data_IF_393046335181
#
_entry.id   IF_393046335181
#
_cell.length_a   1.000
_cell.length_b   1.000
_cell.length_c   1.000
_cell.angle_alpha   90.00
_cell.angle_beta   90.00
_cell.angle_gamma   90.00
#
_symmetry.space_group_name_H-M   'P 1'
#
loop_
_entity.id
_entity.type
_entity.pdbx_description
1 polymer ?
#
# COMPACT_ATOMS: atom_id res chain seq x y z
N UNK A 1 -12.29 -4.51 27.60
CA UNK A 1 -10.93 -5.67 27.57
C UNK A 1 -10.74 -5.54 25.99
N UNK A 2 -12.26 -6.02 25.18
CA UNK A 2 -12.36 -6.16 23.80
C UNK A 2 -11.54 -5.75 22.86
N UNK A 3 -11.73 -3.65 23.30
CA UNK A 3 -11.24 -2.61 22.33
C UNK A 3 -9.67 -2.37 21.99
N UNK A 4 -9.00 -3.40 22.86
CA UNK A 4 -7.92 -3.35 22.58
C UNK A 4 -7.26 -4.54 21.83
N UNK A 5 -7.56 -5.04 21.73
CA UNK A 5 -7.11 -6.67 20.92
C UNK A 5 -7.36 -6.08 19.08
N UNK A 6 -8.76 -5.64 18.62
CA UNK A 6 -9.18 -4.95 17.53
C UNK A 6 -7.42 -4.17 17.09
N UNK A 7 -6.99 -3.30 18.06
CA UNK A 7 -6.26 -2.28 17.63
C UNK A 7 -4.85 -3.59 17.79
N UNK A 8 -4.65 -3.95 18.79
CA UNK A 8 -3.10 -4.93 18.54
C UNK A 8 -2.96 -5.58 17.06
N UNK A 9 -4.41 -5.79 16.47
CA UNK A 9 -4.18 -7.02 15.20
C UNK A 9 -3.87 -5.82 14.26
N UNK A 10 -4.77 -4.78 13.66
CA UNK A 10 -4.31 -3.68 12.65
C UNK A 10 -2.59 -3.43 12.95
N UNK A 11 -2.11 -3.40 14.53
CA UNK A 11 -0.76 -2.93 14.99
C UNK A 11 -0.14 -3.53 14.79
N UNK A 12 -0.09 -4.98 15.04
CA UNK A 12 0.58 -6.24 14.86
C UNK A 12 0.92 -6.39 13.06
N UNK A 13 0.02 -5.67 12.14
CA UNK A 13 0.11 -5.91 10.88
C UNK A 13 1.09 -5.18 10.40
N UNK A 14 1.52 -3.32 11.15
CA UNK A 14 2.37 -3.10 11.05
C UNK A 14 3.91 -3.10 11.80
N UNK A 15 4.03 -4.08 12.87
CA UNK A 15 4.55 -4.77 13.76
C UNK A 15 5.46 -6.08 13.91
N UNK A 16 5.10 -6.45 12.79
CA UNK A 16 4.97 -7.90 12.66
C UNK A 16 6.81 -8.51 12.32
N UNK A 17 7.75 -7.98 13.34
CA UNK A 17 8.65 -8.79 13.61
C UNK A 17 9.43 -8.38 14.79
N UNK A 18 9.17 -9.64 15.50
CA UNK A 18 9.19 -9.93 16.79
C UNK A 18 9.13 -11.00 17.29
N UNK A 19 9.79 -12.34 17.68
CA UNK A 19 9.44 -13.24 18.23
C UNK A 19 11.11 -13.99 18.73
N UNK A 20 11.74 -13.93 19.73
CA UNK A 20 12.55 -14.64 20.08
C UNK A 20 12.24 -15.70 20.77
N UNK A 21 12.36 -17.01 20.67
CA UNK A 21 12.67 -18.23 21.50
C UNK A 21 13.97 -18.47 21.47
N UNK A 22 14.66 -19.77 22.46
CA UNK A 22 15.69 -20.09 22.54
C UNK A 22 15.94 -21.71 22.49
N UNK A 23 16.95 -21.77 22.28
CA UNK A 23 17.89 -23.14 22.20
C UNK A 23 18.09 -24.08 21.48
N UNK A 24 19.09 -23.76 20.63
CA UNK A 24 20.45 -24.93 20.71
C UNK A 24 19.94 -26.27 19.31
N UNK A 25 20.72 -26.49 18.59
CA UNK A 25 21.04 -27.31 18.16
C UNK A 25 22.11 -27.27 16.76
N UNK A 26 23.27 -27.41 16.43
CA UNK A 26 24.00 -26.58 15.46
C UNK A 26 23.40 -27.51 13.80
N UNK A 27 23.45 -27.01 12.40
CA UNK A 27 23.81 -26.79 11.30
C UNK A 27 23.54 -25.82 10.12
N UNK A 28 25.23 -25.80 10.19
CA UNK A 28 25.30 -24.72 9.06
C UNK A 28 24.85 -24.73 7.49
N UNK A 29 24.22 -23.92 7.47
CA UNK A 29 24.40 -22.87 5.85
C UNK A 29 24.09 -21.87 6.05
N UNK A 30 24.47 -21.13 5.91
CA UNK A 30 25.25 -19.52 5.26
C UNK A 30 23.67 -18.93 4.84
N UNK A 31 22.85 -18.38 5.49
CA UNK A 31 21.99 -17.38 4.93
C UNK A 31 22.01 -15.88 5.52
N UNK A 32 22.90 -15.19 5.09
CA UNK A 32 22.83 -13.63 5.94
C UNK A 32 21.59 -13.14 6.46
N UNK A 33 20.99 -13.42 7.68
CA UNK A 33 20.45 -12.47 8.41
C UNK A 33 20.85 -10.99 8.85
N UNK A 34 19.77 -10.25 8.13
CA UNK A 34 20.04 -8.81 8.67
C UNK A 34 19.66 -8.71 9.55
N UNK A 35 20.24 -8.48 10.86
CA UNK A 35 20.23 -8.53 12.09
C UNK A 35 19.60 -6.82 12.53
N UNK A 36 18.10 -6.94 12.10
CA UNK A 36 17.52 -4.88 12.54
C UNK A 36 17.69 -5.27 14.27
N UNK A 37 18.68 -4.58 14.53
CA UNK A 37 18.51 -3.66 16.15
C UNK A 37 17.39 -3.44 16.15
N UNK A 38 16.89 -3.63 17.50
CA UNK A 38 15.47 -3.22 18.23
C UNK A 38 15.95 -1.63 18.34
N UNK A 39 16.06 -0.81 18.29
CA UNK A 39 16.31 0.49 19.17
C UNK A 39 15.30 0.43 20.31
N UNK A 40 15.50 1.35 21.72
CA UNK A 40 15.37 1.34 22.90
C UNK A 40 13.71 2.25 22.43
N UNK A 41 12.77 1.95 23.26
CA UNK A 41 11.65 2.42 22.85
C UNK A 41 12.43 4.57 24.03
N UNK A 42 11.71 5.12 23.45
CA UNK A 42 12.27 6.56 23.75
C UNK A 42 10.84 6.43 24.32
N UNK A 43 10.87 7.09 25.52
CA UNK A 43 9.61 7.44 26.40
C UNK A 43 9.36 8.70 25.36
N UNK A 44 8.24 7.65 25.08
CA UNK A 44 7.06 8.95 24.39
C UNK A 44 6.07 9.33 25.49
N UNK A 45 5.65 11.00 25.67
CA UNK A 45 4.84 11.61 26.24
C UNK A 45 3.13 11.17 25.70
N UNK A 46 2.75 10.74 26.92
CA UNK A 46 1.18 10.26 26.95
C UNK A 46 0.32 10.29 25.80
N UNK A 47 0.80 10.86 24.76
CA UNK A 47 -0.26 10.82 23.26
C UNK A 47 0.37 10.07 22.65
N UNK A 48 1.55 9.31 22.70
CA UNK A 48 1.79 8.29 20.83
C UNK A 48 2.57 9.36 20.24
N UNK A 49 2.62 10.65 20.19
CA UNK A 49 3.06 11.93 19.43
C UNK A 49 4.79 11.50 19.27
N UNK A 50 4.91 11.00 17.99
CA UNK A 50 6.41 11.09 17.17
C UNK A 50 6.97 12.51 16.68
N UNK A 51 8.04 12.86 17.03
CA UNK A 51 8.29 14.41 16.52
C UNK A 51 9.13 13.70 15.67
N UNK A 52 9.10 14.45 14.37
CA UNK A 52 10.46 14.76 13.51
C UNK A 52 11.36 14.92 14.20
N UNK A 53 12.63 15.31 13.36
CA UNK A 53 14.18 15.19 13.88
C UNK A 53 14.87 17.01 12.84
N UNK A 54 13.55 17.46 12.46
CA UNK A 54 13.60 18.86 11.89
C UNK A 54 14.20 20.00 12.84
N UNK A 55 15.07 20.95 12.13
CA UNK A 55 15.52 21.46 13.71
C UNK A 55 14.22 22.76 13.89
N UNK A 56 14.00 22.72 15.06
CA UNK A 56 12.69 24.15 15.42
C UNK A 56 12.82 25.52 15.02
N UNK A 57 13.79 25.89 14.50
CA UNK A 57 14.23 27.24 13.96
C UNK A 57 14.60 27.08 12.45
N UNK A 58 13.94 25.97 11.67
CA UNK A 58 14.60 25.70 10.18
C UNK A 58 13.10 26.84 9.74
N UNK A 59 13.84 27.82 8.95
CA UNK A 59 13.16 28.92 8.39
C UNK A 59 13.25 28.87 6.70
N UNK A 60 12.80 28.89 5.63
CA UNK A 60 12.70 29.18 4.09
C UNK A 60 12.38 30.07 3.89
N UNK A 61 12.22 31.46 4.62
CA UNK A 61 12.37 33.07 4.21
C UNK A 61 10.81 32.60 3.31
N UNK A 62 9.62 32.59 3.69
CA UNK A 62 8.48 32.23 2.08
C UNK A 62 8.41 31.94 0.81
N UNK A 63 9.47 31.16 0.37
CA UNK A 63 9.98 30.70 -0.52
C UNK A 63 8.81 29.39 -0.99
N UNK A 64 8.84 29.66 -2.51
CA UNK A 64 7.46 28.35 -2.52
C UNK A 64 8.15 27.40 -3.25
N UNK A 65 7.85 26.13 -2.79
CA UNK A 65 8.22 25.06 -3.29
C UNK A 65 7.14 24.65 -4.10
N UNK A 66 7.45 24.18 -5.69
CA UNK A 66 7.13 23.82 -6.83
C UNK A 66 6.84 22.49 -6.67
N UNK A 67 5.80 21.08 -6.64
CA UNK A 67 5.65 20.21 -6.55
C UNK A 67 4.89 19.89 -7.79
N UNK A 68 5.32 19.18 -8.85
CA UNK A 68 4.84 18.25 -9.60
C UNK A 68 4.43 17.07 -9.42
N UNK A 69 2.83 17.04 -9.30
CA UNK A 69 2.04 15.49 -8.93
C UNK A 69 1.54 15.53 -9.90
N UNK A 70 0.66 14.46 -10.03
CA UNK A 70 -0.35 13.54 -11.14
C UNK A 70 -1.31 13.31 -10.39
N UNK A 71 -2.79 13.39 -11.68
CA UNK A 71 -4.04 13.32 -11.10
C UNK A 71 -4.17 11.49 -10.88
N UNK A 72 -4.09 11.34 -9.52
CA UNK A 72 -4.20 9.73 -8.96
C UNK A 72 -5.66 9.84 -9.47
N UNK A 73 -6.23 8.35 -9.35
CA UNK A 73 -7.37 7.75 -10.21
C UNK A 73 -9.01 8.66 -9.85
N UNK A 74 -8.76 8.83 -8.34
CA UNK A 74 -10.27 9.39 -7.70
C UNK A 74 -9.66 9.77 -6.23
N UNK A 75 -8.78 9.07 -5.72
CA UNK A 75 -8.14 10.22 -4.25
C UNK A 75 -7.65 11.60 -4.15
N UNK A 76 -8.09 12.48 -3.34
CA UNK A 76 -6.99 13.49 -2.91
C UNK A 76 -5.75 12.60 -2.41
N UNK A 77 -4.81 13.06 -3.42
CA UNK A 77 -3.40 12.89 -2.90
C UNK A 77 -2.40 14.04 -2.43
N UNK A 78 -2.08 14.88 -2.80
CA UNK A 78 -1.71 16.28 -2.90
C UNK A 78 -2.14 17.24 -2.03
N UNK A 79 -3.43 17.52 -2.66
CA UNK A 79 -3.59 19.08 -2.40
C UNK A 79 -5.22 18.90 -1.80
N UNK A 80 -5.83 19.69 -0.73
CA UNK A 80 -7.31 20.19 -0.76
C UNK A 80 -7.35 21.87 -0.82
N UNK A 81 -8.33 22.45 -1.41
CA UNK A 81 -8.23 23.89 -1.73
C UNK A 81 -9.36 24.17 -0.38
N UNK A 82 -10.18 23.65 0.12
CA UNK A 82 -10.65 23.75 1.20
C UNK A 82 -10.94 22.77 2.27
N UNK A 83 -12.02 23.10 3.23
CA UNK A 83 -12.64 22.29 4.01
C UNK A 83 -13.50 21.73 3.45
N UNK A 84 -14.13 20.45 3.91
CA UNK A 84 -15.29 19.96 2.93
C UNK A 84 -15.92 19.44 4.06
N UNK A 85 -15.27 19.13 5.19
CA UNK A 85 -15.64 18.43 6.11
C UNK A 85 -15.96 16.39 6.33
N UNK A 86 -15.29 16.20 5.18
CA UNK A 86 -14.54 15.27 4.78
C UNK A 86 -13.55 14.79 5.63
N UNK A 87 -13.35 14.00 6.44
CA UNK A 87 -12.21 13.64 7.39
C UNK A 87 -11.08 13.39 6.84
N UNK A 88 -10.81 12.76 5.47
CA UNK A 88 -9.26 12.76 5.22
C UNK A 88 -8.92 13.82 3.78
N UNK A 89 -10.07 14.31 3.46
CA UNK A 89 -9.98 16.19 2.90
C UNK A 89 -9.02 17.35 3.64
N UNK A 90 -10.21 17.81 5.16
CA UNK A 90 -9.90 18.00 5.54
C UNK A 90 -8.15 17.89 6.96
N UNK A 91 -7.49 16.60 6.76
CA UNK A 91 -6.29 15.89 7.17
C UNK A 91 -5.32 16.76 5.86
N UNK A 92 -5.57 16.12 4.75
CA UNK A 92 -4.53 17.06 3.59
C UNK A 92 -4.82 18.49 3.97
N UNK A 93 -5.57 19.38 4.12
CA UNK A 93 -5.52 20.68 4.11
C UNK A 93 -4.85 21.05 5.16
N UNK A 94 -5.13 20.34 6.47
CA UNK A 94 -4.73 21.15 7.85
C UNK A 94 -2.70 20.68 7.61
N UNK A 95 -2.48 19.30 7.30
CA UNK A 95 -1.25 19.24 6.94
C UNK A 95 -0.80 20.03 6.16
N UNK A 96 -1.37 20.25 4.88
CA UNK A 96 0.03 21.30 4.23
C UNK A 96 -0.18 23.28 4.70
N UNK A 97 -1.01 23.40 5.32
CA UNK A 97 -1.22 24.35 6.02
C UNK A 97 -0.08 24.31 7.16
N UNK A 98 0.16 23.27 8.51
CA UNK A 98 1.34 23.13 9.33
C UNK A 98 2.31 23.37 8.33
N UNK A 99 2.76 22.20 7.62
CA UNK A 99 4.08 22.01 6.84
C UNK A 99 4.41 23.76 6.19
N UNK A 100 3.52 24.62 5.41
CA UNK A 100 3.89 25.92 5.71
C UNK A 100 4.32 26.81 6.70
N UNK A 101 3.46 26.26 7.49
CA UNK A 101 3.31 28.08 8.44
C UNK A 101 5.07 27.26 9.45
N UNK A 102 5.07 26.18 9.88
CA UNK A 102 6.29 25.59 10.55
C UNK A 102 7.61 25.70 9.45
N UNK A 103 8.06 25.75 8.41
CA UNK A 103 9.27 26.07 7.72
C UNK A 103 9.38 27.03 6.57
N UNK A 104 7.97 28.18 6.82
CA UNK A 104 7.83 29.57 6.43
C UNK A 104 7.79 29.14 4.44
N UNK A 105 7.34 28.42 4.14
CA UNK A 105 7.25 28.28 2.77
C UNK A 105 5.75 28.42 2.53
N UNK A 106 5.44 28.04 0.90
CA UNK A 106 4.54 28.01 0.21
C UNK A 106 4.21 26.66 -0.94
N UNK A 107 3.59 25.71 -0.66
CA UNK A 107 3.24 24.67 -1.17
C UNK A 107 2.57 24.67 -2.94
N UNK A 108 3.12 25.06 -3.82
CA UNK A 108 2.57 24.49 -5.47
C UNK A 108 2.48 23.32 -5.94
N UNK A 109 1.60 22.96 -5.98
CA UNK A 109 1.25 22.04 -6.65
C UNK A 109 0.88 22.20 -8.20
N UNK A 110 1.64 21.53 -9.30
CA UNK A 110 1.29 21.47 -10.45
C UNK A 110 0.90 20.09 -11.10
N UNK A 111 -0.37 19.42 -10.92
CA UNK A 111 -1.19 18.57 -11.32
C UNK A 111 -1.29 17.92 -12.77
N UNK A 112 -0.28 16.96 -12.90
CA UNK A 112 -0.27 16.32 -14.58
C UNK A 112 -0.72 15.37 -14.57
N UNK A 113 -1.03 14.60 -16.14
CA UNK A 113 -0.95 12.92 -16.49
C UNK A 113 0.20 12.40 -16.42
N UNK A 114 -0.19 11.68 -15.47
CA UNK A 114 1.00 10.35 -15.08
C UNK A 114 0.58 9.17 -15.90
N UNK A 115 -0.50 8.51 -15.73
CA UNK A 115 -0.69 7.16 -16.47
C UNK A 115 -0.20 6.30 -17.54
N UNK A 116 0.74 6.95 -18.28
CA UNK A 116 1.18 6.08 -18.98
C UNK A 116 0.82 5.95 -20.37
N UNK A 117 -0.60 6.58 -20.70
CA UNK A 117 -1.50 6.81 -21.42
C UNK A 117 -0.68 7.70 -22.83
N UNK A 118 -0.89 8.30 -23.85
CA UNK A 118 -0.33 8.55 -24.99
C UNK A 118 -0.72 10.25 -24.58
N UNK A 119 -1.61 10.46 -23.37
CA UNK A 119 -1.57 12.02 -22.70
C UNK A 119 -0.81 11.82 -21.84
N UNK A 120 0.16 11.63 -21.59
CA UNK A 120 1.10 11.75 -20.25
C UNK A 120 1.93 13.36 -20.33
N UNK A 121 1.90 13.71 -19.38
CA UNK A 121 2.32 15.18 -19.61
C UNK A 121 3.66 15.65 -18.48
N UNK A 122 3.40 14.50 -17.65
CA UNK A 122 4.35 14.55 -16.19
C UNK A 122 5.66 14.06 -16.56
N UNK A 123 6.37 13.11 -17.43
CA UNK A 123 7.66 12.52 -17.31
C UNK A 123 8.09 13.42 -18.64
N UNK A 124 7.35 14.05 -19.49
CA UNK A 124 8.06 15.18 -20.58
C UNK A 124 8.81 16.38 -19.82
N UNK A 125 7.59 17.08 -18.68
CA UNK A 125 7.86 18.27 -18.24
C UNK A 125 9.11 18.38 -17.45
N UNK A 126 9.18 17.35 -16.39
CA UNK A 126 10.23 16.55 -15.56
C UNK A 126 11.42 16.60 -16.39
N UNK A 127 11.21 15.76 -17.47
CA UNK A 127 12.75 15.61 -18.14
C UNK A 127 13.28 17.37 -18.88
N UNK A 128 12.19 17.85 -19.24
CA UNK A 128 12.60 19.05 -19.80
C UNK A 128 12.97 20.39 -18.92
N UNK A 129 12.73 20.26 -17.76
CA UNK A 129 13.15 21.04 -16.60
C UNK A 129 14.50 20.40 -15.91
N UNK A 130 14.73 19.07 -15.79
CA UNK A 130 16.31 18.74 -15.40
C UNK A 130 16.95 18.97 -16.80
N UNK A 131 16.75 18.18 -18.35
CA UNK A 131 17.83 19.02 -19.19
C UNK A 131 18.20 20.27 -19.72
N UNK A 132 17.21 21.43 -19.16
CA UNK A 132 17.70 22.84 -19.57
C UNK A 132 18.29 23.58 -18.32
N UNK A 133 18.15 23.00 -17.07
CA UNK A 133 18.58 22.95 -15.82
C UNK A 133 17.81 24.41 -15.15
N UNK A 134 16.64 24.23 -15.73
CA UNK A 134 15.60 25.33 -14.98
C UNK A 134 14.72 25.45 -13.99
N UNK A 135 15.45 24.28 -12.99
CA UNK A 135 14.61 24.27 -11.90
C UNK A 135 13.46 24.46 -11.92
N UNK A 136 12.38 24.02 -12.22
CA UNK A 136 10.95 24.43 -12.47
C UNK A 136 10.29 23.50 -11.36
N UNK A 137 10.82 22.68 -10.44
CA UNK A 137 9.99 21.83 -9.83
C UNK A 137 11.10 21.30 -8.44
N UNK A 138 10.70 21.50 -7.69
CA UNK A 138 11.74 21.11 -6.19
C UNK A 138 11.06 20.33 -5.64
N UNK A 139 9.81 19.47 -6.06
CA UNK A 139 9.66 17.86 -5.84
C UNK A 139 8.63 17.56 -7.22
N UNK A 140 8.93 16.12 -6.89
CA UNK A 140 8.11 15.51 -8.07
C UNK A 140 7.95 14.24 -7.82
N UNK A 141 6.43 13.83 -7.73
CA UNK A 141 5.48 12.88 -7.00
C UNK A 141 4.74 12.06 -8.13
N UNK A 142 4.30 10.70 -8.29
CA UNK A 142 4.25 10.20 -9.36
C UNK A 142 3.95 8.92 -9.40
N UNK A 143 2.80 8.75 -10.40
CA UNK A 143 2.86 7.12 -10.37
C UNK A 143 4.08 5.89 -10.34
N UNK A 144 3.86 5.21 -9.29
CA UNK A 144 5.43 4.14 -9.48
C UNK A 144 6.18 4.07 -10.41
N UNK A 145 5.27 3.87 -11.69
CA UNK A 145 5.99 3.08 -12.66
C UNK A 145 6.61 4.54 -13.52
N UNK A 146 5.95 5.95 -13.56
CA UNK A 146 6.49 6.84 -14.01
C UNK A 146 7.61 7.38 -12.96
N UNK A 147 7.87 7.29 -11.99
CA UNK A 147 9.06 7.46 -11.30
C UNK A 147 10.26 6.86 -11.71
N UNK A 148 9.70 5.11 -11.52
CA UNK A 148 11.11 4.78 -12.03
C UNK A 148 11.30 4.82 -13.12
N UNK A 149 10.54 5.07 -14.26
CA UNK A 149 11.56 5.70 -15.57
C UNK A 149 12.33 6.48 -15.49
N UNK A 150 11.86 7.71 -14.57
CA UNK A 150 12.46 9.09 -14.45
C UNK A 150 13.64 8.76 -13.54
N UNK A 151 14.02 7.95 -12.45
CA UNK A 151 15.25 7.28 -12.15
C UNK A 151 15.96 6.91 -13.53
N UNK A 152 15.64 6.00 -13.89
CA UNK A 152 15.98 5.37 -14.83
C UNK A 152 16.52 6.08 -16.09
N UNK A 153 15.75 7.18 -16.00
CA UNK A 153 16.75 8.03 -17.02
C UNK A 153 17.39 9.23 -16.60
N UNK A 154 17.92 9.12 -15.36
CA UNK A 154 18.89 10.00 -14.63
C UNK A 154 18.09 11.02 -14.16
N UNK A 155 17.05 11.71 -13.79
CA UNK A 155 16.45 12.67 -13.43
C UNK A 155 16.44 12.93 -12.06
N UNK A 156 16.45 12.34 -11.35
CA UNK A 156 16.01 12.38 -10.04
C UNK A 156 17.13 12.45 -8.70
N UNK A 157 17.66 13.10 -8.01
CA UNK A 157 18.42 13.20 -6.94
C UNK A 157 18.60 11.97 -6.27
N UNK A 158 19.73 11.18 -5.90
CA UNK A 158 20.02 10.82 -4.56
C UNK A 158 19.63 10.94 -3.48
N UNK A 159 18.12 11.12 -3.05
CA UNK A 159 17.90 11.49 -1.73
C UNK A 159 18.85 10.99 -0.48
N UNK A 160 19.47 9.77 -0.38
CA UNK A 160 20.44 9.80 0.41
C UNK A 160 21.32 10.59 0.50
N UNK A 161 21.89 11.86 -0.02
CA UNK A 161 23.02 12.46 0.00
C UNK A 161 21.88 14.27 0.33
N UNK A 162 20.44 14.20 0.57
CA UNK A 162 19.78 15.45 0.94
C UNK A 162 19.69 15.47 2.32
N UNK A 163 19.86 16.22 2.75
CA UNK A 163 19.58 17.45 3.99
C UNK A 163 18.09 17.01 4.88
N UNK A 164 17.89 17.18 6.05
CA UNK A 164 16.55 16.62 6.68
C UNK A 164 15.92 15.64 6.47
N UNK A 165 16.13 14.83 5.73
CA UNK A 165 15.77 13.69 5.42
C UNK A 165 15.52 12.28 6.03
N UNK A 166 14.87 11.84 7.11
CA UNK A 166 15.48 10.82 8.46
C UNK A 166 14.73 9.62 7.99
N UNK A 167 15.33 8.49 7.04
CA UNK A 167 14.34 7.57 6.45
C UNK A 167 14.65 6.18 7.63
N UNK A 168 15.08 6.50 9.02
CA UNK A 168 14.58 5.58 9.81
C UNK A 168 13.59 6.04 10.53
N UNK A 169 12.69 7.13 10.17
CA UNK A 169 11.56 7.50 10.64
C UNK A 169 10.56 6.19 10.54
N UNK A 170 9.15 6.30 11.44
CA UNK A 170 8.27 5.29 11.13
C UNK A 170 7.57 5.97 10.31
N UNK A 171 7.35 6.88 9.74
CA UNK A 171 6.58 7.49 8.14
C UNK A 171 7.43 7.02 7.23
N UNK A 172 8.07 6.95 7.38
CA UNK A 172 8.91 5.68 5.45
C UNK A 172 8.72 4.40 5.42
N UNK A 173 8.27 3.93 4.48
CA UNK A 173 8.34 2.72 4.24
C UNK A 173 9.51 2.13 4.09
N UNK A 174 10.19 1.33 5.28
CA UNK A 174 11.58 0.49 5.18
C UNK A 174 11.76 -0.13 4.18
N UNK A 175 10.40 -1.31 4.05
CA UNK A 175 10.53 -2.27 2.97
C UNK A 175 10.90 -1.62 1.65
N UNK A 176 9.92 -0.44 1.37
CA UNK A 176 10.37 -0.18 -0.02
C UNK A 176 11.95 0.57 -0.60
N UNK A 177 12.12 0.81 0.73
CA UNK A 177 13.53 1.52 0.60
C UNK A 177 14.73 1.07 0.84
N UNK A 178 14.42 -0.51 1.26
CA UNK A 178 15.65 -1.55 1.11
C UNK A 178 15.32 -2.12 -0.33
N UNK A 179 14.06 -2.08 -0.68
CA UNK A 179 14.14 -2.52 -2.20
C UNK A 179 14.77 -1.72 -3.22
N UNK A 180 14.60 -0.80 -2.93
CA UNK A 180 14.72 0.41 -3.97
C UNK A 180 16.35 0.99 -4.10
N UNK A 181 16.63 0.75 -2.62
CA UNK A 181 18.51 1.48 -2.97
C UNK A 181 19.33 0.36 -3.69
N UNK A 182 19.74 1.30 -4.66
CA UNK A 182 20.38 0.32 -5.37
C UNK A 182 22.04 0.97 -5.56
N UNK A 183 22.95 -0.05 -5.36
CA UNK A 183 24.56 0.25 -5.56
C UNK A 183 24.47 1.96 -4.51
N UNK A 184 23.99 1.88 -3.03
CA UNK A 184 24.18 3.06 -2.40
C UNK A 184 23.30 4.26 -2.25
N UNK A 185 22.53 4.03 -3.67
CA UNK A 185 21.56 5.35 -4.14
C UNK A 185 20.02 5.06 -3.79
N UNK A 186 19.07 6.08 -3.72
CA UNK A 186 17.64 5.86 -3.45
C UNK A 186 17.26 7.26 -4.03
N UNK A 187 16.47 6.60 -5.29
CA UNK A 187 15.82 7.70 -5.80
C UNK A 187 14.40 8.26 -5.67
N UNK A 188 13.70 7.66 -4.90
CA UNK A 188 12.62 7.79 -4.64
C UNK A 188 12.16 7.24 -3.35
N UNK A 189 11.31 7.93 -2.89
CA UNK A 189 10.62 6.98 -1.09
C UNK A 189 9.11 6.24 -1.44
N UNK A 190 8.40 6.30 -0.37
CA UNK A 190 7.12 6.50 -0.51
C UNK A 190 7.23 6.32 1.54
N UNK A 191 5.56 6.77 1.68
CA UNK A 191 5.29 6.69 3.13
C UNK A 191 4.09 7.27 3.50
N UNK A 192 3.81 7.74 4.35
CA UNK A 192 2.48 8.48 5.57
C UNK A 192 2.74 9.83 4.47
N UNK A 193 3.76 10.49 4.23
CA UNK A 193 3.62 11.59 2.68
C UNK A 193 2.72 11.37 1.80
N UNK A 194 2.11 10.41 1.63
CA UNK A 194 0.89 9.82 0.46
C UNK A 194 0.31 8.85 0.71
N UNK A 195 -1.22 8.73 0.68
CA UNK A 195 -2.05 8.18 1.17
C UNK A 195 -2.00 6.99 0.57
N UNK A 196 -1.77 7.00 -0.99
CA UNK A 196 -2.03 5.87 -1.67
C UNK A 196 -1.09 4.59 -1.43
N UNK A 197 0.02 4.92 -0.65
CA UNK A 197 0.73 3.99 -0.23
C UNK A 197 -0.37 2.87 1.01
N UNK A 198 -1.23 3.29 1.25
CA UNK A 198 -2.65 2.68 2.24
C UNK A 198 -3.65 2.47 1.39
N UNK A 199 -4.05 3.16 0.57
CA UNK A 199 -5.14 2.76 -0.44
C UNK A 199 -4.94 1.50 -1.31
N UNK A 200 -3.73 1.90 -1.73
CA UNK A 200 -3.59 0.88 -3.02
C UNK A 200 -2.66 -1.05 -2.30
N UNK A 201 -2.79 -1.04 -0.73
CA UNK A 201 -2.48 -2.12 -0.28
C UNK A 201 -3.50 -2.97 -0.57
N UNK A 202 -3.17 -4.16 -1.37
CA UNK A 202 -3.89 -5.64 -1.84
C UNK A 202 -4.45 -6.73 -0.73
N UNK A 203 -5.73 -7.13 -0.70
CA UNK A 203 -6.01 -8.17 0.41
C UNK A 203 -7.11 -8.10 0.01
N UNK A 204 -7.83 -9.40 0.71
CA UNK A 204 -9.48 -10.09 0.25
C UNK A 204 -10.02 -9.63 0.62
N UNK A 205 -11.55 -9.17 0.55
CA UNK A 205 -12.84 -8.61 0.84
C UNK A 205 -13.37 -9.84 1.00
N UNK A 206 -14.10 -10.03 2.07
CA UNK A 206 -15.07 -11.21 2.65
C UNK A 206 -16.51 -11.08 2.81
N UNK A 207 -17.32 -11.51 2.08
CA UNK A 207 -18.78 -11.19 2.82
C UNK A 207 -19.53 -12.14 3.86
N UNK A 208 -19.16 -11.28 5.34
CA UNK A 208 -19.66 -11.78 6.50
C UNK A 208 -21.06 -12.73 6.43
N UNK A 209 -22.08 -12.08 5.81
CA UNK A 209 -23.09 -12.85 5.80
C UNK A 209 -22.81 -14.34 5.08
N UNK A 210 -22.29 -14.06 3.72
CA UNK A 210 -22.04 -15.85 3.47
C UNK A 210 -21.06 -16.26 4.19
N UNK A 211 -20.06 -15.97 5.35
CA UNK A 211 -19.99 -16.93 6.29
C UNK A 211 -20.60 -17.33 6.96
N UNK A 212 -21.45 -16.69 7.43
CA UNK A 212 -22.33 -17.15 8.40
C UNK A 212 -23.48 -17.95 7.55
N UNK A 213 -23.85 -17.87 6.94
CA UNK A 213 -25.08 -18.50 5.74
C UNK A 213 -24.40 -20.37 5.89
N UNK A 214 -23.14 -20.22 5.09
CA UNK A 214 -22.05 -21.54 4.89
C UNK A 214 -21.63 -22.15 6.24
N UNK A 215 -21.87 -21.35 7.04
CA UNK A 215 -21.03 -21.99 8.18
C UNK A 215 -19.38 -22.16 8.52
N UNK A 216 -18.92 -21.28 7.52
CA UNK A 216 -17.60 -21.25 7.43
C UNK A 216 -17.34 -20.76 8.42
N UNK A 217 -15.57 -20.94 8.30
CA UNK A 217 -14.48 -20.63 9.29
C UNK A 217 -14.50 -19.03 9.08
N UNK A 218 -14.23 -17.90 10.62
CA UNK A 218 -14.08 -16.75 10.57
C UNK A 218 -12.69 -16.36 9.84
N UNK A 219 -12.76 -15.47 8.70
CA UNK A 219 -11.41 -15.56 8.01
C UNK A 219 -10.10 -14.45 9.01
N UNK A 220 -11.10 -13.54 9.67
CA UNK A 220 -9.61 -13.11 11.02
C UNK A 220 -9.46 -14.08 11.96
N UNK A 221 -10.09 -15.27 12.44
CA UNK A 221 -9.54 -16.06 12.99
C UNK A 221 -8.76 -17.16 12.38
N UNK A 222 -8.50 -17.29 11.10
CA UNK A 222 -8.07 -18.33 10.08
C UNK A 222 -6.85 -17.11 9.85
N UNK A 223 -6.74 -16.03 9.87
CA UNK A 223 -5.29 -15.15 9.76
C UNK A 223 -4.55 -14.71 11.48
N UNK A 224 -5.30 -15.12 12.30
CA UNK A 224 -4.79 -15.21 14.04
C UNK A 224 -4.04 -16.40 14.14
N UNK A 225 -4.75 -17.43 13.97
CA UNK A 225 -4.12 -18.62 13.85
C UNK A 225 -2.79 -18.59 12.75
N UNK A 226 -2.70 -18.38 12.05
CA UNK A 226 -1.49 -18.73 10.92
C UNK A 226 -2.56 -19.33 9.78
N UNK A 227 -3.20 -20.21 9.60
CA UNK A 227 -4.05 -21.24 9.06
C UNK A 227 -4.28 -20.09 7.85
N UNK A 228 -4.75 -19.41 7.98
CA UNK A 228 -5.24 -18.65 6.05
C UNK A 228 -3.98 -18.78 5.17
N UNK A 229 -4.32 -19.75 4.60
CA UNK A 229 -3.63 -19.99 3.73
C UNK A 229 -4.23 -20.11 1.97
N UNK A 230 -3.68 -20.33 0.65
CA UNK A 230 -4.36 -20.55 -0.38
C UNK A 230 -5.22 -21.87 -0.67
N UNK A 231 -4.70 -22.98 -0.45
CA UNK A 231 -5.67 -23.87 0.22
C UNK A 231 -7.01 -23.98 0.95
N UNK A 232 -6.83 -22.92 2.05
CA UNK A 232 -7.72 -22.69 3.26
C UNK A 232 -8.84 -21.96 2.48
N UNK A 233 -8.54 -20.68 1.43
CA UNK A 233 -9.47 -20.11 0.64
C UNK A 233 -9.85 -21.07 -0.71
N UNK A 234 -9.26 -21.69 -1.06
CA UNK A 234 -9.86 -22.92 -1.94
C UNK A 234 -10.71 -23.86 -1.68
N UNK A 235 -10.58 -24.37 -0.30
CA UNK A 235 -11.71 -24.95 0.51
C UNK A 235 -12.96 -24.07 0.90
N UNK A 236 -12.59 -23.22 1.46
CA UNK A 236 -14.33 -22.61 1.64
C UNK A 236 -14.72 -21.86 0.59
N UNK A 237 -14.25 -21.80 -0.67
CA UNK A 237 -15.02 -21.53 -2.01
C UNK A 237 -15.97 -22.29 -2.85
N UNK A 238 -15.43 -23.90 -2.14
CA UNK A 238 -15.98 -24.83 -3.27
C UNK A 238 -17.39 -25.46 -2.76
N UNK A 239 -18.41 -25.25 -3.37
CA UNK A 239 -20.02 -25.71 -3.96
C UNK A 239 -20.95 -24.14 -3.75
N UNK A 240 -19.60 -22.91 -3.41
CA UNK A 240 -20.65 -21.41 -3.59
C UNK A 240 -21.13 -21.34 -5.00
N UNK A 241 -20.97 -21.51 -5.78
CA UNK A 241 -21.47 -20.75 -7.30
C UNK A 241 -22.82 -21.76 -7.31
N UNK A 242 -23.39 -20.40 -7.51
CA UNK A 242 -24.98 -20.98 -7.79
C UNK A 242 -25.68 -19.55 -9.10
N UNK A 243 -26.08 -20.39 -10.21
CA UNK A 243 -26.80 -19.88 -11.30
C UNK A 243 -27.94 -19.12 -10.68
N UNK A 244 -27.85 -17.63 -10.78
CA UNK A 244 -29.20 -17.12 -9.76
C UNK A 244 -30.22 -16.51 -11.07
N UNK A 245 -29.51 -16.65 -12.16
CA UNK A 245 -30.38 -16.22 -12.92
C UNK A 245 -31.47 -17.09 -13.99
N UNK A 246 -31.23 -18.67 -13.68
CA UNK A 246 -31.35 -19.57 -14.31
C UNK A 246 -31.04 -20.37 -15.75
N UNK A 247 -29.82 -19.20 -16.76
CA UNK A 247 -29.66 -19.95 -17.59
C UNK A 247 -28.91 -20.59 -18.13
N UNK A 248 -28.21 -21.25 -17.16
CA UNK A 248 -27.05 -22.56 -17.08
C UNK A 248 -26.14 -22.02 -17.95
N UNK A 249 -25.60 -20.43 -17.54
CA UNK A 249 -24.78 -20.23 -18.44
C UNK A 249 -23.91 -19.33 -17.14
N UNK A 250 -22.33 -19.55 -16.85
CA UNK A 250 -21.53 -18.86 -15.96
C UNK A 250 -21.19 -17.05 -16.53
N UNK A 251 -22.49 -16.54 -15.65
CA UNK A 251 -21.89 -14.96 -15.61
C UNK A 251 -22.28 -14.39 -14.66
N UNK A 252 -21.82 -12.74 -15.06
CA UNK A 252 -21.80 -12.07 -14.00
C UNK A 252 -22.99 -11.51 -12.92
N UNK A 253 -23.89 -12.11 -13.51
CA UNK A 253 -25.26 -12.18 -13.10
C UNK A 253 -25.61 -13.55 -11.47
N UNK A 254 -24.55 -14.37 -11.66
CA UNK A 254 -24.43 -15.53 -11.10
C UNK A 254 -23.84 -15.34 -9.59
N UNK A 255 -23.69 -16.01 -8.60
CA UNK A 255 -23.16 -16.11 -7.37
C UNK A 255 -22.03 -16.97 -7.39
N UNK A 256 -20.76 -16.31 -6.59
CA UNK A 256 -19.65 -17.20 -6.83
C UNK A 256 -18.24 -17.55 -5.60
N UNK A 257 -17.42 -18.10 -5.14
CA UNK A 257 -17.02 -18.27 -4.28
C UNK A 257 -15.78 -17.09 -3.81
N UNK A 258 -15.28 -16.70 -5.19
CA UNK A 258 -14.26 -15.44 -5.21
C UNK A 258 -14.53 -15.05 -6.61
N UNK A 259 -14.22 -13.56 -6.89
CA UNK A 259 -14.16 -13.00 -7.57
C UNK A 259 -12.49 -11.86 -7.38
N UNK A 260 -12.18 -11.68 -9.08
CA UNK A 260 -11.37 -10.69 -9.05
C UNK A 260 -10.80 -10.55 -10.17
N UNK A 261 -10.37 -9.31 -10.40
CA UNK A 261 -9.47 -9.13 -11.58
C UNK A 261 -8.71 -9.89 -12.11
N UNK A 262 -7.48 -9.82 -13.25
CA UNK A 262 -6.66 -10.55 -13.22
C UNK A 262 -5.34 -9.52 -12.57
N UNK A 263 -5.67 -8.60 -13.25
CA UNK A 263 -4.38 -7.77 -12.44
C UNK A 263 -4.33 -7.38 -10.56
N UNK A 264 -5.42 -7.97 -10.32
CA UNK A 264 -5.44 -7.59 -8.52
C UNK A 264 -4.70 -9.46 -8.55
N UNK A 265 -5.02 -10.52 -9.39
CA UNK A 265 -3.78 -11.62 -9.22
C UNK A 265 -2.86 -11.95 -9.17
N UNK A 266 -2.06 -10.89 -9.69
CA UNK A 266 -0.19 -10.55 -9.55
C UNK A 266 0.52 -10.67 -7.83
N UNK A 267 -0.75 -10.41 -6.98
CA UNK A 267 -0.33 -9.91 -5.99
C UNK A 267 0.25 -11.39 -5.41
N UNK A 268 -0.76 -12.56 -5.69
CA UNK A 268 -0.16 -13.72 -4.95
C UNK A 268 1.04 -13.88 -5.40
N UNK A 269 1.54 -13.91 -6.70
CA UNK A 269 3.46 -14.25 -6.50
C UNK A 269 4.45 -13.37 -5.78
N UNK A 270 3.81 -12.11 -5.37
CA UNK A 270 4.19 -11.56 -4.27
C UNK A 270 4.24 -11.53 -2.83
N UNK A 271 3.15 -11.78 -2.48
CA UNK A 271 2.41 -12.40 -1.04
C UNK A 271 2.31 -14.07 -0.63
N UNK A 272 3.02 -14.81 -1.77
CA UNK A 272 3.96 -16.39 -1.72
C UNK A 272 5.57 -16.08 -1.61
N UNK A 273 5.71 -15.04 -1.32
CA UNK A 273 7.48 -14.58 -0.78
C UNK A 273 8.13 -14.83 -2.29
N UNK A 274 7.52 -15.01 -3.51
CA UNK A 274 8.18 -14.84 -4.48
C UNK A 274 8.47 -13.08 -5.17
N UNK A 275 9.73 -12.85 -5.93
CA UNK A 275 10.36 -11.80 -6.39
C UNK A 275 10.83 -12.00 -7.64
N UNK A 276 10.53 -11.75 -8.46
CA UNK A 276 11.07 -11.73 -10.08
C UNK A 276 12.68 -11.23 -10.12
N UNK A 277 13.11 -10.29 -9.08
CA UNK A 277 14.29 -9.21 -9.38
C UNK A 277 15.11 -9.17 -7.84
N UNK A 278 15.66 -9.47 -7.41
CA UNK A 278 16.59 -9.24 -6.08
C UNK A 278 17.78 -8.54 -6.33
N UNK A 279 18.37 -8.04 -5.41
CA UNK A 279 19.39 -7.70 -4.92
C UNK A 279 20.60 -8.74 -5.40
N UNK A 280 21.63 -8.45 -6.35
CA UNK A 280 23.26 -8.71 -6.10
C UNK A 280 24.13 -8.82 -5.01
N UNK A 281 25.22 -9.12 -4.68
CA UNK A 281 25.88 -9.07 -3.87
C UNK A 281 26.70 -7.58 -3.71
N UNK A 282 26.59 -7.44 -5.56
CA UNK A 282 27.36 -5.80 -5.46
C UNK A 282 26.34 -4.67 -5.38
N UNK A 283 25.09 -4.65 -4.60
CA UNK A 283 23.88 -4.34 -4.59
C UNK A 283 23.13 -3.65 -5.76
N UNK A 284 23.41 -4.01 -6.67
CA UNK A 284 22.79 -3.85 -7.97
C UNK A 284 21.81 -4.77 -8.25
N UNK A 285 20.94 -5.31 -9.26
CA UNK A 285 19.59 -6.06 -9.59
C UNK A 285 19.79 -7.01 -10.71
N UNK A 286 19.68 -8.73 -10.02
CA UNK A 286 19.58 -9.83 -10.91
C UNK A 286 17.89 -10.30 -10.72
N UNK A 287 18.04 -11.19 -11.46
CA UNK A 287 17.00 -12.10 -11.91
C UNK A 287 16.82 -13.19 -11.03
N UNK A 288 15.68 -13.41 -9.87
CA UNK A 288 15.48 -14.06 -8.95
C UNK A 288 15.79 -15.84 -9.66
N UNK A 289 16.14 -16.25 -9.21
CA UNK A 289 16.39 -17.94 -9.09
C UNK A 289 15.07 -18.83 -8.86
N UNK A 290 13.93 -17.88 -8.32
CA UNK A 290 12.77 -18.47 -7.70
C UNK A 290 12.11 -18.04 -8.58
N UNK A 291 12.34 -17.72 -9.86
CA UNK A 291 11.66 -17.23 -11.08
C UNK A 291 10.88 -18.32 -11.44
N UNK A 292 11.72 -19.86 -11.65
CA UNK A 292 11.60 -20.94 -11.77
C UNK A 292 11.73 -21.94 -11.33
N UNK A 293 11.60 -21.95 -9.29
CA UNK A 293 11.65 -23.20 -8.87
C UNK A 293 10.42 -23.50 -8.52
N UNK A 294 10.09 -24.60 -8.03
CA UNK A 294 9.22 -25.53 -7.32
C UNK A 294 7.94 -24.89 -6.55
N UNK A 295 8.36 -23.70 -6.17
CA UNK A 295 7.38 -22.67 -5.36
C UNK A 295 6.85 -21.82 -6.39
N UNK A 296 7.26 -21.07 -7.64
CA UNK A 296 6.62 -20.63 -8.73
C UNK A 296 5.45 -21.79 -9.42
N UNK A 297 6.68 -22.72 -9.51
CA UNK A 297 5.23 -23.41 -10.03
C UNK A 297 3.92 -23.87 -9.78
N UNK A 298 3.82 -23.99 -8.14
CA UNK A 298 3.06 -24.69 -7.20
C UNK A 298 2.12 -23.25 -6.71
N UNK A 299 2.64 -22.11 -7.00
CA UNK A 299 1.68 -20.81 -6.53
C UNK A 299 0.75 -20.74 -7.98
N UNK A 300 1.13 -21.26 -9.15
CA UNK A 300 0.23 -21.28 -10.29
C UNK A 300 -0.31 -22.10 -10.16
N UNK A 301 -0.36 -23.10 -9.74
CA UNK A 301 -1.26 -24.46 -9.75
C UNK A 301 -1.96 -24.33 -9.14
N UNK A 302 -1.91 -24.15 -7.30
CA UNK A 302 -2.73 -23.89 -6.72
C UNK A 302 -3.84 -22.56 -7.25
N UNK A 303 -3.54 -21.58 -7.84
CA UNK A 303 -4.40 -20.42 -8.48
C UNK A 303 -5.16 -21.05 -9.55
N UNK A 304 -4.64 -21.98 -10.44
CA UNK A 304 -4.99 -22.47 -11.68
C UNK A 304 -6.15 -23.36 -10.82
N UNK A 305 -6.19 -23.69 -9.61
CA UNK A 305 -7.06 -25.18 -9.14
C UNK A 305 -8.12 -23.99 -8.93
N UNK A 306 -7.66 -22.64 -7.83
CA UNK A 306 -8.79 -21.65 -7.17
C UNK A 306 -9.56 -21.62 -8.33
N UNK A 307 -9.16 -20.88 -9.59
CA UNK A 307 -10.02 -20.38 -10.58
C UNK A 307 -10.78 -20.74 -11.36
N UNK A 308 -10.36 -22.49 -11.98
CA UNK A 308 -10.43 -23.03 -13.02
C UNK A 308 -10.83 -25.09 -12.45
N UNK A 309 -10.35 -25.18 -11.46
CA UNK A 309 -10.87 -26.65 -11.21
C UNK A 309 -12.37 -26.88 -10.71
N UNK A 310 -13.01 -25.72 -10.73
CA UNK A 310 -14.30 -25.79 -10.30
C UNK A 310 -15.43 -24.37 -10.88
N UNK A 311 -16.63 -24.22 -11.09
CA UNK A 311 -17.41 -23.40 -11.37
C UNK A 311 -17.27 -22.49 -10.31
N UNK A 312 -17.16 -22.76 -9.00
CA UNK A 312 -16.88 -21.96 -7.80
C UNK A 312 -16.47 -20.57 -7.89
N UNK A 313 -15.57 -20.10 -8.48
CA UNK A 313 -14.81 -18.50 -9.08
C UNK A 313 -14.79 -18.35 -9.90
N UNK A 314 -14.58 -17.18 -10.53
CA UNK A 314 -14.56 -16.57 -11.69
C UNK A 314 -13.50 -15.20 -11.85
N UNK A 315 -13.15 -15.13 -12.62
CA UNK A 315 -12.35 -13.74 -12.89
C UNK A 315 -13.57 -12.35 -13.61
N UNK A 316 -13.32 -11.01 -13.26
CA UNK A 316 -14.12 -10.23 -13.87
C UNK A 316 -13.51 -8.74 -14.63
N UNK A 317 -14.22 -8.25 -15.84
CA UNK A 317 -13.33 -7.41 -16.34
C UNK A 317 -12.74 -6.14 -14.89
N UNK A 318 -11.69 -5.65 -15.54
CA UNK A 318 -11.36 -4.10 -15.07
C UNK A 318 -12.60 -3.60 -14.80
N UNK A 319 -13.28 -2.89 -15.55
CA UNK A 319 -14.22 -2.33 -16.37
C UNK A 319 -15.83 -2.55 -14.76
N UNK A 320 -15.98 -3.64 -14.54
CA UNK A 320 -17.50 -4.14 -13.84
C UNK A 320 -16.69 -4.61 -12.75
N UNK A 321 -15.85 -4.26 -11.55
CA UNK A 321 -14.92 -4.75 -10.71
C UNK A 321 -15.44 -4.96 -9.53
N UNK A 322 -16.21 -4.13 -8.84
CA UNK A 322 -16.62 -4.61 -7.88
C UNK A 322 -18.25 -5.30 -7.40
N UNK A 323 -19.17 -5.06 -8.51
CA UNK A 323 -20.42 -5.13 -8.79
C UNK A 323 -21.01 -6.65 -8.26
N UNK A 324 -20.45 -7.68 -8.12
CA UNK A 324 -20.68 -9.06 -7.92
C UNK A 324 -20.35 -9.03 -6.29
N UNK A 325 -19.50 -8.52 -6.17
CA UNK A 325 -19.13 -8.51 -4.38
C UNK A 325 -20.39 -7.77 -3.68
N UNK A 326 -20.31 -6.36 -3.89
CA UNK A 326 -21.23 -5.16 -3.18
C UNK A 326 -22.53 -5.73 -3.33
N UNK A 327 -23.06 -6.40 -4.61
CA UNK A 327 -24.59 -6.94 -4.27
C UNK A 327 -24.73 -8.24 -3.46
N UNK A 328 -23.59 -8.72 -3.02
CA UNK A 328 -23.58 -9.51 -2.28
C UNK A 328 -23.53 -11.49 -2.62
N UNK A 329 -23.00 -11.36 -3.54
CA UNK A 329 -22.86 -12.40 -4.87
C UNK A 329 -21.67 -13.06 -5.08
N UNK A 330 -20.41 -13.06 -3.94
CA UNK A 330 -19.41 -13.37 -3.85
C UNK A 330 -19.03 -13.30 -2.44
N UNK A 331 -17.99 -14.87 -1.90
CA UNK A 331 -17.84 -14.67 -0.98
C UNK A 331 -16.30 -13.78 -0.35
N UNK A 332 -15.36 -14.03 -1.42
CA UNK A 332 -14.01 -13.21 -1.75
C UNK A 332 -14.08 -12.70 -2.71
N UNK A 333 -13.43 -11.07 -2.30
CA UNK A 333 -13.16 -10.53 -3.34
C UNK A 333 -11.81 -9.90 -3.39
N UNK A 334 -10.23 -10.09 -4.38
CA UNK A 334 -9.89 -9.75 -4.26
C UNK A 334 -9.18 -7.94 -4.72
N UNK A 335 -9.22 -7.22 -4.05
CA UNK A 335 -9.07 -5.39 -4.54
C UNK A 335 -8.19 -4.72 -3.69
N UNK A 336 -7.51 -3.97 -3.75
CA UNK A 336 -6.90 -2.94 -3.34
C UNK A 336 -8.11 -2.02 -2.09
N UNK A 337 -7.61 -2.07 -0.84
CA UNK A 337 -8.44 -1.57 0.19
C UNK A 337 -9.17 -0.14 0.07
N UNK A 338 -8.29 0.30 -0.76
CA UNK A 338 -8.80 2.10 -1.37
C UNK A 338 -10.47 1.68 -1.59
N UNK A 339 -11.01 0.55 -2.67
CA UNK A 339 -12.46 0.76 -2.90
C UNK A 339 -13.67 0.70 -1.71
N UNK A 340 -13.21 0.52 -0.94
CA UNK A 340 -13.78 0.65 0.85
C UNK A 340 -14.55 2.20 0.40
N UNK A 341 -13.84 2.78 0.24
CA UNK A 341 -14.05 4.47 0.16
C UNK A 341 -14.93 4.62 -1.20
N UNK A 342 -15.31 3.66 -2.05
CA UNK A 342 -16.35 3.88 -2.74
C UNK A 342 -17.65 3.80 -2.28
N UNK A 343 -18.55 4.58 -3.34
CA UNK A 343 -20.43 4.60 -2.77
C UNK A 343 -20.78 3.47 -2.71
N UNK A 344 -20.69 2.25 -3.53
CA UNK A 344 -20.47 0.97 -3.76
C UNK A 344 -20.55 0.04 -2.87
N UNK A 345 -19.63 0.03 -2.19
CA UNK A 345 -19.07 -0.41 -1.27
C UNK A 345 -19.76 0.53 0.33
N UNK A 346 -20.25 1.60 0.36
CA UNK A 346 -20.75 2.16 1.17
C UNK A 346 -22.44 1.49 1.35
N UNK A 347 -23.00 1.46 -0.17
CA UNK A 347 -24.10 0.76 0.28
C UNK A 347 -24.60 -0.92 0.02
N UNK A 348 -23.45 -1.05 -0.05
CA UNK A 348 -23.47 -2.90 0.60
C UNK A 348 -23.79 -3.22 1.92
N UNK A 349 -25.51 -4.13 1.56
CA UNK A 349 -26.30 -4.25 2.97
C UNK A 349 -25.53 -5.52 3.37
N UNK A 350 -24.65 -5.82 3.62
CA UNK A 350 -23.74 -6.59 4.39
C UNK A 350 -22.42 -6.69 5.28
N UNK A 351 -22.24 -7.02 6.13
CA UNK A 351 -20.80 -6.55 7.08
C UNK A 351 -19.26 -7.62 5.78
N UNK A 352 -18.72 -6.15 5.30
CA UNK A 352 -17.43 -6.40 4.87
C UNK A 352 -16.38 -6.77 5.72
N UNK A 353 -15.51 -7.73 5.55
CA UNK A 353 -14.39 -7.91 5.97
C UNK A 353 -13.07 -7.40 5.09
N UNK A 354 -11.91 -7.48 5.85
CA UNK A 354 -10.98 -6.89 4.80
C UNK A 354 -9.79 -8.28 6.12
N UNK A 355 -9.01 -8.92 5.21
CA UNK A 355 -7.69 -9.89 5.18
C UNK A 355 -6.98 -9.94 4.13
N UNK A 356 -5.16 -9.99 5.02
CA UNK A 356 -4.07 -10.11 3.77
C UNK A 356 -4.61 -11.17 2.69
N UNK A 357 -3.66 -11.09 1.41
CA UNK A 357 -4.01 -12.80 0.45
C UNK A 357 -3.18 -13.47 1.58
N UNK A 358 -3.95 -14.56 1.21
CA UNK A 358 -3.63 -16.04 1.95
C UNK A 358 -2.15 -16.24 1.53
N UNK A 359 -1.57 -16.73 2.76
CA UNK A 359 -0.09 -17.79 2.28
C UNK A 359 -0.12 -18.56 1.61
N UNK A 360 0.99 -19.18 0.68
CA UNK A 360 1.31 -20.21 0.19
C UNK A 360 1.32 -21.36 0.98
N UNK A 361 2.05 -21.46 2.13
CA UNK A 361 2.31 -22.51 3.22
C UNK A 361 1.69 -21.85 4.67
N UNK A 362 1.67 -22.46 5.71
CA UNK A 362 1.44 -22.33 7.03
C UNK A 362 2.44 -21.56 7.41
N UNK A 363 3.78 -22.70 7.49
CA UNK A 363 4.61 -21.63 8.07
C UNK A 363 5.38 -19.62 7.57
N UNK A 364 4.80 -19.73 6.47
CA UNK A 364 4.88 -18.59 5.81
C UNK A 364 4.20 -17.02 6.53
N UNK A 365 5.16 -16.22 6.58
CA UNK A 365 4.87 -14.46 6.97
C UNK A 365 3.73 -14.31 6.04
N UNK A 366 2.70 -12.93 6.57
CA UNK A 366 1.64 -12.44 5.55
C UNK A 366 2.18 -11.33 5.09
N UNK A 367 2.67 -11.34 3.91
CA UNK A 367 3.01 -10.34 3.18
C UNK A 367 2.04 -9.42 2.51
N UNK A 368 2.18 -8.22 2.50
CA UNK A 368 1.43 -7.29 2.00
C UNK A 368 2.41 -6.73 0.49
N UNK A 369 1.05 -6.55 -0.37
CA UNK A 369 1.49 -6.04 -2.04
C UNK A 369 0.93 -4.71 -2.08
N UNK A 370 1.47 -3.68 -2.37
CA UNK A 370 1.10 -2.59 -3.23
C UNK A 370 0.42 -2.81 -4.60
N UNK A 371 -0.76 -2.72 -5.18
CA UNK A 371 -1.16 -2.12 -6.34
C UNK A 371 -0.10 -0.53 -7.20
N UNK A 372 0.16 -1.06 -8.19
CA UNK A 372 1.22 -0.45 -9.14
C UNK A 372 0.60 0.94 -9.12
N UNK A 373 -0.67 1.60 -9.23
CA UNK A 373 -0.51 2.65 -8.52
C UNK A 373 -0.78 3.54 -7.81
N UNK A 374 0.55 3.21 -7.27
CA UNK A 374 0.48 4.35 -5.93
C UNK A 374 1.63 5.50 -6.21
N UNK A 375 1.49 6.42 -5.21
CA UNK A 375 2.45 7.74 -5.63
C UNK A 375 4.04 7.43 -4.82
N UNK A 376 4.89 7.75 -5.98
CA UNK A 376 6.39 7.72 -4.73
C UNK A 376 6.76 9.08 -5.31
N UNK A 377 8.01 9.68 -4.22
CA UNK A 377 8.20 10.98 -4.23
C UNK A 377 9.88 10.67 -4.48
N UNK A 378 10.58 12.00 -4.93
CA UNK A 378 11.61 12.20 -5.13
C UNK A 378 11.98 13.95 -5.40
N UNK A 379 13.18 14.14 -5.34
CA UNK A 379 13.57 15.34 -5.74
C UNK A 379 14.21 15.51 -7.45
N UNK A 380 13.84 16.08 -7.91
CA UNK A 380 14.38 16.60 -9.68
C UNK A 380 16.43 16.65 -9.32
N UNK A 381 16.86 16.29 -10.28
CA UNK A 381 18.48 16.34 -10.15
C UNK A 381 18.85 17.61 -10.23
N UNK A 382 17.69 19.00 -11.02
CA UNK A 382 18.11 20.37 -11.16
C UNK A 382 17.37 21.12 -10.35
N UNK A 383 16.89 20.67 -9.17
CA UNK A 383 15.54 21.29 -7.70
C UNK A 383 17.21 22.39 -7.41
N UNK A 384 16.16 23.44 -7.19
CA UNK A 384 17.26 25.07 -6.86
C UNK A 384 18.05 24.43 -5.24
N UNK A 385 16.93 24.11 -4.73
CA UNK A 385 17.13 23.84 -3.03
C UNK A 385 16.60 22.26 -2.54
N UNK A 386 17.84 21.19 -3.04
CA UNK A 386 17.57 20.08 -2.68
C UNK A 386 17.37 19.88 -1.23
N UNK A 387 17.70 20.39 -0.14
CA UNK A 387 17.84 20.26 1.37
C UNK A 387 16.38 21.41 1.81
N UNK A 388 15.84 22.40 1.14
CA UNK A 388 14.64 22.81 1.62
C UNK A 388 13.71 21.73 0.78
N UNK A 389 13.19 20.93 -0.13
CA UNK A 389 12.96 19.82 -0.71
C UNK A 389 12.66 18.78 0.06
N UNK A 390 14.06 18.24 0.94
CA UNK A 390 14.18 17.49 1.86
C UNK A 390 13.95 17.68 2.99
N UNK A 391 13.48 18.78 3.61
CA UNK A 391 12.84 19.58 5.07
C UNK A 391 11.57 19.54 4.38
N UNK A 392 11.06 19.76 3.64
CA UNK A 392 9.60 19.90 3.47
C UNK A 392 9.07 18.43 3.24
N UNK A 393 9.59 17.04 2.70
CA UNK A 393 9.39 16.24 2.16
C UNK A 393 9.38 15.05 3.81
N UNK A 394 9.88 15.78 4.63
CA UNK A 394 10.09 14.88 5.83
C UNK A 394 8.89 15.29 6.52
N UNK A 395 8.80 16.78 7.08
CA UNK A 395 7.17 17.65 6.92
C UNK A 395 6.14 16.90 6.74
N UNK A 396 5.93 16.86 5.30
CA UNK A 396 4.51 16.45 5.08
C UNK A 396 4.61 14.72 4.94
N UNK A 397 5.95 14.07 5.64
CA UNK A 397 5.65 12.53 5.59
C UNK A 397 5.24 12.71 7.37
N UNK A 398 5.67 13.05 8.31
CA UNK A 398 5.39 13.31 10.10
C UNK A 398 4.70 13.67 10.08
N UNK A 399 3.62 14.78 9.60
CA UNK A 399 2.57 15.13 9.08
C UNK A 399 1.21 14.66 9.03
N UNK A 400 1.50 13.55 7.97
CA UNK A 400 0.98 12.77 7.48
C UNK A 400 0.23 11.33 8.27
N UNK A 401 1.89 11.02 9.19
CA UNK A 401 1.68 9.47 9.47
C UNK A 401 1.01 10.53 10.83
N UNK A 402 0.51 11.27 11.58
CA UNK A 402 0.14 11.90 12.51
C UNK A 402 -1.51 11.74 12.32
N UNK A 403 -1.97 12.98 10.95
CA UNK A 403 -3.24 13.33 10.66
C UNK A 403 -4.06 12.19 9.30
N UNK A 404 -3.34 12.24 8.24
CA UNK A 404 -4.05 11.89 7.02
C UNK A 404 -4.18 10.02 7.50
N UNK A 405 -2.62 9.56 7.81
CA UNK A 405 -3.03 8.08 8.17
C UNK A 405 -3.70 7.45 9.28
N UNK A 406 -4.11 8.10 10.48
CA UNK A 406 -5.30 7.70 11.51
C UNK A 406 -6.40 8.20 10.67
N UNK A 407 -6.88 9.30 9.52
CA UNK A 407 -8.17 9.66 9.24
C UNK A 407 -8.50 8.88 8.15
N UNK A 408 -7.73 8.19 7.31
CA UNK A 408 -7.99 7.07 6.43
C UNK A 408 -8.81 5.50 7.60
N UNK A 409 -7.63 5.35 7.90
CA UNK A 409 -8.08 4.22 8.96
C UNK A 409 -9.88 4.76 9.51
N UNK A 410 -9.76 5.87 10.68
CA UNK A 410 -11.16 5.98 11.23
C UNK A 410 -12.03 5.69 10.10
N UNK A 411 -11.58 6.60 8.76
CA UNK A 411 -12.88 6.91 7.94
C UNK A 411 -13.11 5.32 7.16
N UNK A 412 -12.38 4.26 7.25
CA UNK A 412 -12.30 2.82 6.43
C UNK A 412 -12.82 2.06 7.70
N UNK A 413 -12.85 2.47 9.61
CA UNK A 413 -13.28 1.88 10.02
C UNK A 413 -14.71 2.36 10.04
N UNK A 414 -15.71 3.47 10.09
CA UNK A 414 -16.41 3.83 10.30
C UNK A 414 -17.89 3.36 9.23
N UNK A 415 -16.90 3.31 7.93
CA UNK A 415 -17.69 2.92 6.47
C UNK A 415 -18.07 0.99 7.01
N UNK A 416 -17.03 0.23 7.82
CA UNK A 416 -17.30 -1.07 7.66
C UNK A 416 -17.97 -1.15 8.86
N UNK A 417 -17.74 -0.37 10.30
CA UNK A 417 -18.46 -1.33 11.28
C UNK A 417 -19.80 -0.25 11.64
N UNK A 418 -20.12 0.91 11.10
CA UNK A 418 -21.47 1.18 10.89
C UNK A 418 -22.93 0.08 10.98
N UNK A 419 -22.70 -1.19 10.94
CA UNK A 419 -23.35 -2.21 11.18
C UNK A 419 -23.29 -2.51 12.53
N UNK A 420 -24.04 -2.72 14.11
CA UNK A 420 -24.58 -3.73 14.34
C UNK A 420 -24.28 -4.42 15.00
N UNK A 421 -23.26 -4.24 15.97
CA UNK A 421 -22.53 -5.09 17.06
C UNK A 421 -21.11 -4.36 17.47
N UNK A 422 -20.96 -3.16 17.74
CA UNK A 422 -19.25 -2.95 18.74
C UNK A 422 -19.29 -4.03 20.06
N UNK A 423 -19.34 -5.29 20.01
CA UNK A 423 -19.08 -6.38 20.73
C UNK A 423 -18.32 -7.12 20.37
N UNK A 424 -18.16 -7.65 19.05
CA UNK A 424 -17.35 -8.38 18.27
C UNK A 424 -15.60 -8.16 18.22
#
# INVERSE_FOLDING_TARGET
>A
MKRIIALSVLGSMLAGLVSCGSDASENENNTTAVDSAVSEESDAGGDGFIPDNLPEDLDFGGQTVTILGWNHYEDIEFEAEELTGDVVNDAYYYRNLAVEDRLNVKLDFQIETARGDSDDTFLPLLQNSVLSGSGSYDIAAAHSHRMSSAAASGLLANLLNVDYIDFDMPWWRQSLLSEATLNGALFFAAGDISVSSLTRMQGIFFNNQLIIDYGLEDPYDLVLSGDWTLDKMEEMTKGLYLDLNGNNTKDEADRFGFCSDWVQLQAVYYTSGLRAVVHNESGGLELSELINSDRSIGVIEKMQNILHSSNDNTTIKVTDDDTIFREGRALFYAFPLGVISSSGFREAEFEIGFVPWPKYDAGDNYITNLSNAYSIWSIPLDAKDADMSGAVMEAMASEGYRTITPAIFETAYKVKYNNIDSQR
#
